data_IF_117039620984
#
_entry.id   IF_117039620984
#
_cell.length_a   1.000
_cell.length_b   1.000
_cell.length_c   1.000
_cell.angle_alpha   90.00
_cell.angle_beta   90.00
_cell.angle_gamma   90.00
#
_symmetry.space_group_name_H-M   'P 1'
#
loop_
_entity.id
_entity.type
_entity.pdbx_description
1 polymer ?
#
# COMPACT_ATOMS: atom_id res chain seq x y z
N UNK A 1 -25.96 1.18 23.62
CA UNK A 1 -26.23 1.78 23.11
C UNK A 1 -25.55 3.16 22.46
N UNK A 2 -25.18 2.58 21.02
CA UNK A 2 -24.26 3.02 19.92
C UNK A 2 -25.00 3.42 18.78
N UNK A 3 -26.34 3.71 18.36
CA UNK A 3 -26.65 3.94 17.32
C UNK A 3 -27.03 5.27 16.60
N UNK A 4 -26.30 6.74 17.76
CA UNK A 4 -25.95 7.94 17.58
C UNK A 4 -25.32 8.51 16.46
N UNK A 5 -24.09 7.81 15.82
CA UNK A 5 -23.03 8.74 15.15
C UNK A 5 -23.20 8.76 13.86
N UNK A 6 -23.90 7.46 13.03
CA UNK A 6 -24.21 7.18 11.64
C UNK A 6 -25.82 8.35 10.96
N UNK A 7 -25.85 8.16 12.11
CA UNK A 7 -27.59 8.97 11.92
C UNK A 7 -27.77 10.70 11.50
N UNK A 8 -26.35 11.24 11.94
CA UNK A 8 -25.85 12.90 11.50
C UNK A 8 -25.80 12.43 10.54
N UNK A 9 -25.04 12.00 9.34
CA UNK A 9 -24.62 12.01 8.55
C UNK A 9 -25.64 12.10 7.36
N UNK A 10 -25.57 13.07 6.57
CA UNK A 10 -26.36 13.33 5.40
C UNK A 10 -25.65 11.80 4.09
N UNK A 11 -26.93 11.43 3.47
CA UNK A 11 -26.58 10.59 2.11
C UNK A 11 -25.63 10.62 1.70
N UNK A 12 -25.07 12.34 0.97
CA UNK A 12 -24.14 12.66 0.24
C UNK A 12 -22.77 12.13 1.09
N UNK A 13 -22.66 12.52 2.54
CA UNK A 13 -21.79 12.09 3.31
C UNK A 13 -20.68 11.09 3.25
N UNK A 14 -22.03 10.23 3.03
CA UNK A 14 -22.13 8.43 3.27
C UNK A 14 -21.21 8.41 1.74
N UNK A 15 -21.77 8.64 0.80
CA UNK A 15 -21.26 8.59 -0.33
C UNK A 15 -19.57 8.92 -0.89
N UNK A 16 -19.61 10.04 -0.01
CA UNK A 16 -18.49 10.52 -0.40
C UNK A 16 -17.47 9.95 0.57
N UNK A 17 -18.04 9.21 1.43
CA UNK A 17 -16.43 8.67 2.42
C UNK A 17 -16.83 7.22 1.84
N UNK A 18 -17.64 6.59 1.24
CA UNK A 18 -17.31 5.20 0.40
C UNK A 18 -16.39 5.28 -0.74
N UNK A 19 -16.65 6.42 -1.72
CA UNK A 19 -15.91 6.37 -2.46
C UNK A 19 -14.25 6.88 -2.35
N UNK A 20 -14.14 7.89 -1.36
CA UNK A 20 -13.00 8.18 -0.37
C UNK A 20 -11.97 6.74 -0.45
N UNK A 21 -12.85 6.05 0.46
CA UNK A 21 -12.18 5.02 1.08
C UNK A 21 -11.78 4.02 -0.24
N UNK A 22 -12.94 3.80 -1.45
CA UNK A 22 -12.63 2.85 -2.57
C UNK A 22 -11.19 3.45 -3.21
N UNK A 23 -11.65 4.51 -3.40
CA UNK A 23 -10.46 5.05 -4.21
C UNK A 23 -9.01 5.27 -3.66
N UNK A 24 -8.95 4.99 -2.15
CA UNK A 24 -7.59 4.57 -1.56
C UNK A 24 -7.45 3.61 -1.38
N UNK A 25 -8.48 2.74 -1.33
CA UNK A 25 -8.03 1.03 -1.23
C UNK A 25 -7.31 0.42 -2.82
N UNK A 26 -7.87 0.92 -3.49
CA UNK A 26 -7.61 0.73 -5.21
C UNK A 26 -6.18 1.39 -5.31
N UNK A 27 -5.72 2.36 -4.64
CA UNK A 27 -4.35 3.55 -4.88
C UNK A 27 -3.52 2.26 -4.12
N UNK A 28 -3.77 1.59 -3.22
CA UNK A 28 -2.72 1.39 -2.09
C UNK A 28 -2.82 -0.52 -2.45
N UNK A 29 -3.25 -0.72 -3.64
CA UNK A 29 -3.03 -2.09 -4.21
C UNK A 29 -3.90 -2.92 -3.60
N UNK A 30 -4.76 -2.84 -3.04
CA UNK A 30 -5.52 -4.30 -2.92
C UNK A 30 -6.04 -4.64 -4.13
N UNK A 31 -6.66 -6.30 -4.04
CA UNK A 31 -7.30 -7.02 -5.50
C UNK A 31 -8.44 -6.13 -5.41
N UNK A 32 -9.26 -6.37 -6.54
CA UNK A 32 -10.31 -6.06 -7.23
C UNK A 32 -11.23 -6.95 -6.41
N UNK A 33 -11.52 -7.88 -6.28
CA UNK A 33 -12.30 -9.09 -5.33
C UNK A 33 -12.63 -8.50 -3.80
N UNK A 34 -11.15 -7.71 -2.93
CA UNK A 34 -11.20 -7.59 -2.12
C UNK A 34 -11.96 -6.54 -1.58
N UNK A 35 -11.17 -5.36 -2.67
CA UNK A 35 -12.29 -4.13 -2.97
C UNK A 35 -13.38 -4.04 -2.67
N UNK A 36 -13.79 -4.68 -3.66
CA UNK A 36 -15.51 -4.59 -3.83
C UNK A 36 -16.63 -5.15 -3.14
N UNK A 37 -15.53 -6.26 -2.30
CA UNK A 37 -15.96 -6.51 -1.14
C UNK A 37 -16.47 -5.72 -0.16
N UNK A 38 -15.03 -5.06 -0.02
CA UNK A 38 -14.96 -3.89 1.34
C UNK A 38 -15.98 -3.29 1.08
N UNK A 39 -15.95 -2.73 -0.24
CA UNK A 39 -16.58 -1.51 -0.35
C UNK A 39 -18.39 -1.68 -0.15
N UNK A 40 -18.96 -3.08 -0.50
CA UNK A 40 -20.37 -3.36 0.15
C UNK A 40 -20.49 -3.78 1.12
N UNK A 41 -19.65 -4.18 2.00
CA UNK A 41 -19.86 -4.18 3.67
C UNK A 41 -19.82 -3.04 3.71
N UNK A 42 -18.99 -1.81 3.52
CA UNK A 42 -19.05 -0.86 4.38
C UNK A 42 -19.95 0.34 3.63
N UNK A 43 -20.40 0.15 2.50
CA UNK A 43 -21.98 0.99 2.26
C UNK A 43 -23.24 0.26 3.12
N UNK A 44 -23.04 -1.25 3.26
CA UNK A 44 -24.23 -1.68 3.65
C UNK A 44 -24.45 -1.10 5.29
N UNK A 45 -23.35 -0.88 5.97
CA UNK A 45 -23.48 -0.42 7.50
C UNK A 45 -23.11 1.20 7.53
N UNK A 46 -23.03 1.69 6.45
CA UNK A 46 -24.04 3.22 6.11
C UNK A 46 -25.32 3.45 5.85
N UNK A 47 -25.53 2.18 5.41
CA UNK A 47 -27.45 2.44 4.87
C UNK A 47 -27.65 2.60 3.77
N UNK A 48 -26.54 2.30 2.84
CA UNK A 48 -26.49 2.95 1.40
C UNK A 48 -26.58 1.22 0.73
N UNK A 49 -26.89 0.86 -0.17
CA UNK A 49 -26.65 0.10 -1.57
C UNK A 49 -25.36 0.57 -2.30
N UNK A 50 -24.51 -0.42 -2.96
CA UNK A 50 -23.28 -0.23 -3.49
C UNK A 50 -23.13 -1.39 -4.40
N UNK A 51 -23.14 -1.00 -5.67
CA UNK A 51 -22.89 -2.31 -6.65
C UNK A 51 -21.31 -1.21 -7.61
N UNK A 52 -20.04 -1.83 -6.70
CA UNK A 52 -19.03 -1.80 -7.22
C UNK A 52 -17.92 -2.44 -7.90
N UNK A 53 -17.90 -1.96 -9.02
CA UNK A 53 -16.66 -2.13 -10.41
C UNK A 53 -15.59 -1.92 -10.08
N UNK A 54 -14.05 -2.15 -10.74
CA UNK A 54 -13.43 -2.43 -10.17
C UNK A 54 -12.31 -2.61 -11.22
N UNK A 55 -11.62 -1.54 -11.80
CA UNK A 55 -10.60 -2.00 -13.21
C UNK A 55 -9.37 -1.20 -12.53
N UNK A 56 -8.12 -1.70 -13.73
CA UNK A 56 -6.75 -1.46 -13.23
C UNK A 56 -6.60 0.10 -12.46
N UNK A 57 -7.32 1.10 -13.25
CA UNK A 57 -6.91 2.60 -13.24
C UNK A 57 -8.45 3.62 -13.16
N UNK A 58 -9.14 2.74 -12.08
CA UNK A 58 -10.30 3.35 -11.98
C UNK A 58 -11.72 2.45 -10.97
N UNK A 59 -12.89 3.15 -10.87
CA UNK A 59 -13.97 2.83 -9.94
C UNK A 59 -14.87 3.21 -10.62
N UNK A 60 -16.08 2.09 -11.02
CA UNK A 60 -17.33 2.76 -10.95
C UNK A 60 -18.03 2.27 -9.68
N UNK A 61 -18.84 2.91 -9.00
CA UNK A 61 -19.66 3.31 -7.64
C UNK A 61 -20.95 3.19 -8.07
N UNK A 62 -22.15 2.33 -7.92
CA UNK A 62 -23.32 2.73 -8.17
C UNK A 62 -23.93 3.19 -7.07
N UNK A 63 -24.62 3.50 -6.26
CA UNK A 63 -25.19 3.98 -5.10
C UNK A 63 -26.95 4.23 -5.62
N UNK A 64 -27.63 3.36 -4.28
CA UNK A 64 -28.97 3.43 -4.42
C UNK A 64 -29.55 3.61 -2.88
N UNK A 65 -30.57 4.34 -2.60
CA UNK A 65 -31.20 4.63 -1.49
C UNK A 65 -32.31 3.07 -0.94
N UNK A 66 -32.08 2.47 -0.51
CA UNK A 66 -33.09 1.25 -0.06
C UNK A 66 -34.17 2.19 0.78
N UNK A 67 -34.36 3.03 0.87
CA UNK A 67 -35.45 3.87 1.87
C UNK A 67 -36.34 4.79 0.37
N UNK A 68 -35.61 4.44 -0.24
CA UNK A 68 -36.40 5.42 -1.43
C UNK A 68 -37.10 4.62 -2.69
N UNK A 69 -38.15 5.42 -2.66
CA UNK A 69 -39.17 4.33 -4.19
C UNK A 69 -38.61 4.41 -5.26
N UNK A 70 -38.76 3.10 -5.62
CA UNK A 70 -37.77 2.64 -6.89
C UNK A 70 -38.02 3.51 -8.11
N UNK A 71 -37.11 4.10 -8.27
CA UNK A 71 -36.87 5.09 -9.79
C UNK A 71 -36.55 6.58 -9.05
N UNK A 72 -35.97 6.70 -7.97
CA UNK A 72 -35.28 7.95 -7.21
C UNK A 72 -33.87 7.94 -7.69
N UNK A 73 -33.15 8.93 -8.31
CA UNK A 73 -32.22 8.96 -8.79
C UNK A 73 -30.79 7.95 -8.05
N UNK A 74 -30.90 6.64 -9.25
CA UNK A 74 -29.28 6.15 -8.37
C UNK A 74 -28.46 7.36 -8.62
N UNK A 75 -26.97 7.02 -8.04
CA UNK A 75 -26.05 8.02 -7.97
C UNK A 75 -24.87 7.32 -8.66
N UNK A 76 -24.41 7.16 -9.82
CA UNK A 76 -22.89 6.62 -10.40
C UNK A 76 -22.31 7.41 -9.86
N UNK A 77 -21.15 7.11 -9.62
CA UNK A 77 -19.83 7.70 -9.63
C UNK A 77 -18.67 6.97 -10.38
N UNK A 78 -17.88 7.36 -11.64
CA UNK A 78 -17.25 7.16 -11.59
C UNK A 78 -15.55 7.50 -11.70
N UNK A 79 -15.09 7.25 -10.99
CA UNK A 79 -12.91 7.46 -10.60
C UNK A 79 -12.62 6.95 -11.23
N UNK A 80 -11.97 8.01 -11.65
CA UNK A 80 -10.48 7.68 -12.88
C UNK A 80 -9.19 7.85 -11.65
N UNK A 81 -8.12 6.65 -11.40
CA UNK A 81 -7.10 6.85 -10.72
C UNK A 81 -6.19 6.57 -11.31
N UNK A 82 -4.80 6.85 -10.77
CA UNK A 82 -3.47 6.44 -11.82
C UNK A 82 -3.69 4.63 -11.11
N UNK A 83 -2.54 4.32 -12.12
CA UNK A 83 -2.04 3.04 -11.33
C UNK A 83 -1.30 2.54 -9.83
N UNK A 84 -2.68 1.82 -9.02
CA UNK A 84 -1.89 2.07 -7.62
C UNK A 84 -0.67 1.66 -7.40
N UNK A 85 -0.15 2.08 -6.18
CA UNK A 85 1.43 1.58 -5.85
C UNK A 85 0.77 0.93 -4.73
N UNK A 86 1.54 -0.46 -4.33
CA UNK A 86 1.57 -0.91 -3.01
C UNK A 86 2.28 -0.21 -1.86
N UNK A 87 1.08 -0.10 -0.77
CA UNK A 87 1.41 0.67 0.60
C UNK A 87 0.78 -0.13 1.43
N UNK A 88 1.45 -1.25 2.16
CA UNK A 88 0.38 -1.77 2.87
C UNK A 88 0.43 -1.56 4.08
N UNK A 89 1.60 -0.27 4.76
CA UNK A 89 0.67 -0.01 5.49
C UNK A 89 -0.76 1.25 5.72
N UNK A 90 -0.53 1.55 4.34
CA UNK A 90 -1.98 2.41 4.18
C UNK A 90 -2.74 1.83 3.81
N UNK A 91 -2.85 0.82 3.33
CA UNK A 91 -4.29 -0.33 3.01
C UNK A 91 -4.55 -0.74 4.32
N UNK A 92 -3.53 -1.08 5.30
CA UNK A 92 -4.15 -1.63 6.74
C UNK A 92 -4.98 -0.64 7.60
N UNK A 93 -4.19 0.65 7.43
CA UNK A 93 -4.71 1.55 8.22
C UNK A 93 -6.31 2.19 7.74
N UNK A 94 -6.38 2.06 6.09
CA UNK A 94 -7.13 2.54 5.66
C UNK A 94 -8.30 1.70 5.91
N UNK A 95 -7.92 0.17 6.07
CA UNK A 95 -9.38 -0.82 6.51
C UNK A 95 -9.59 -0.58 8.02
N UNK A 96 -8.63 -0.05 8.55
CA UNK A 96 -8.71 0.23 10.43
C UNK A 96 -9.97 1.47 10.59
N UNK A 97 -9.59 2.44 9.53
CA UNK A 97 -10.38 3.46 9.81
C UNK A 97 -11.74 3.44 8.92
N UNK A 98 -11.86 2.82 8.51
CA UNK A 98 -13.51 1.97 7.56
C UNK A 98 -14.37 1.13 8.42
N UNK A 99 -13.45 0.33 8.95
CA UNK A 99 -13.68 -0.27 10.54
C UNK A 99 -14.27 0.01 11.50
N UNK A 100 -13.76 1.13 11.79
CA UNK A 100 -14.20 2.40 12.63
C UNK A 100 -15.07 3.27 12.63
N UNK A 101 -15.19 3.39 11.28
CA UNK A 101 -16.68 4.59 11.26
C UNK A 101 -17.90 3.73 11.08
N UNK A 102 -17.43 2.36 10.67
CA UNK A 102 -18.47 1.47 10.21
C UNK A 102 -18.89 0.32 11.62
N UNK A 103 -18.26 0.11 12.47
CA UNK A 103 -18.23 0.20 13.45
C UNK A 103 -18.90 1.36 15.02
N UNK A 104 -19.21 2.44 14.25
CA UNK A 104 -19.30 3.66 14.54
C UNK A 104 -18.60 4.00 16.31
N UNK A 105 -17.22 3.65 15.76
CA UNK A 105 -16.25 3.95 16.97
C UNK A 105 -15.80 5.41 16.50
N UNK A 106 -15.91 5.99 15.31
CA UNK A 106 -15.01 6.70 14.55
C UNK A 106 -16.45 7.87 13.44
N UNK A 107 -16.75 8.65 13.96
CA UNK A 107 -17.80 9.52 12.88
C UNK A 107 -17.30 9.78 11.38
N UNK A 108 -18.46 9.96 10.35
CA UNK A 108 -17.76 9.90 9.64
C UNK A 108 -16.53 11.17 9.02
N UNK A 109 -17.02 12.33 9.55
CA UNK A 109 -15.83 13.42 9.35
C UNK A 109 -14.68 13.00 9.91
N UNK A 110 -14.83 12.27 10.82
CA UNK A 110 -13.73 11.93 11.55
C UNK A 110 -12.34 11.05 10.62
N UNK A 111 -13.74 10.22 10.11
CA UNK A 111 -12.80 8.98 9.01
C UNK A 111 -11.70 9.90 7.98
N UNK A 112 -12.76 10.57 7.23
CA UNK A 112 -12.34 11.73 6.24
C UNK A 112 -11.35 12.67 6.61
N UNK A 113 -10.70 12.96 7.79
CA UNK A 113 -9.85 13.62 8.38
C UNK A 113 -8.87 13.10 8.66
N UNK A 114 -8.84 11.47 9.30
CA UNK A 114 -7.51 10.39 9.39
C UNK A 114 -7.13 9.93 8.08
N UNK A 115 -8.31 9.36 7.29
CA UNK A 115 -7.53 8.87 5.39
C UNK A 115 -7.01 10.04 5.26
N UNK A 116 -7.25 11.59 5.13
CA UNK A 116 -6.41 12.79 4.51
C UNK A 116 -5.27 12.59 5.22
N UNK A 117 -4.95 12.24 6.56
CA UNK A 117 -3.35 12.70 7.33
C UNK A 117 -2.71 11.26 7.07
N UNK A 118 -3.35 10.25 6.30
CA UNK A 118 -2.75 9.24 5.16
C UNK A 118 -1.68 9.53 4.45
N UNK A 119 -2.07 10.73 3.75
CA UNK A 119 -1.21 11.50 2.53
C UNK A 119 -0.06 12.52 3.07
N UNK A 120 0.03 12.41 4.37
CA UNK A 120 1.34 13.14 5.22
C UNK A 120 2.81 12.52 4.31
N UNK A 121 3.86 13.15 3.93
CA UNK A 121 4.69 12.95 3.53
C UNK A 121 5.46 12.13 5.08
N UNK A 122 6.38 11.19 4.47
CA UNK A 122 6.90 10.69 5.86
C UNK A 122 8.16 11.34 6.25
N UNK A 123 8.33 11.58 7.60
CA UNK A 123 8.98 11.80 8.60
C UNK A 123 10.77 11.46 7.77
N UNK A 124 11.66 12.33 8.40
CA UNK A 124 12.93 12.21 8.15
C UNK A 124 13.60 10.63 9.53
N UNK A 125 12.62 10.44 10.56
CA UNK A 125 13.07 9.38 10.79
C UNK A 125 12.39 7.83 10.97
N UNK A 126 10.72 8.07 9.76
CA UNK A 126 10.07 6.68 9.25
C UNK A 126 11.23 6.83 7.87
N UNK A 127 12.38 7.30 6.99
CA UNK A 127 12.32 7.26 6.07
C UNK A 127 13.87 6.41 6.73
N UNK A 128 14.48 6.70 7.83
CA UNK A 128 15.57 6.11 8.35
C UNK A 128 15.63 4.76 8.60
N UNK A 129 14.05 4.50 9.69
CA UNK A 129 13.76 3.36 9.97
C UNK A 129 13.70 2.27 8.59
N UNK A 130 12.89 2.62 7.82
CA UNK A 130 12.65 2.19 6.45
C UNK A 130 14.15 1.82 5.79
N UNK A 131 14.80 2.51 5.46
CA UNK A 131 16.29 2.01 5.45
C UNK A 131 16.96 1.35 5.97
N UNK A 132 16.86 1.24 7.24
CA UNK A 132 17.34 0.18 8.08
C UNK A 132 16.66 -1.21 7.45
N UNK A 133 15.13 -1.39 7.77
CA UNK A 133 14.41 -2.26 7.36
C UNK A 133 14.94 -2.79 6.14
N UNK A 134 15.14 -2.22 5.20
CA UNK A 134 15.92 -2.81 3.73
C UNK A 134 17.07 -3.77 4.41
N UNK A 135 18.09 -2.93 4.70
CA UNK A 135 18.97 -3.97 4.96
C UNK A 135 18.77 -5.15 6.21
N UNK A 136 18.18 -4.86 7.12
CA UNK A 136 17.97 -5.76 7.87
C UNK A 136 16.81 -6.83 7.38
N UNK A 137 16.02 -6.97 6.47
CA UNK A 137 15.27 -7.88 5.87
C UNK A 137 16.25 -8.95 4.75
N UNK A 138 16.94 -7.94 3.96
CA UNK A 138 17.99 -8.68 3.42
C UNK A 138 18.89 -9.56 4.43
N UNK A 139 19.90 -8.87 4.96
CA UNK A 139 20.48 -9.65 5.81
C UNK A 139 19.96 -11.07 6.90
N UNK A 140 19.04 -11.05 6.93
CA UNK A 140 18.08 -11.60 8.25
C UNK A 140 17.34 -12.48 6.83
N UNK A 141 17.50 -12.58 5.21
CA UNK A 141 17.43 -13.39 4.61
C UNK A 141 18.39 -14.71 4.68
N UNK A 142 19.46 -13.82 4.33
CA UNK A 142 20.86 -14.15 3.91
C UNK A 142 20.99 -15.04 5.08
N UNK A 143 20.96 -14.74 7.10
CA UNK A 143 21.50 -15.50 7.73
C UNK A 143 20.48 -16.39 7.96
N UNK A 144 18.93 -16.44 7.52
CA UNK A 144 18.18 -17.75 7.32
C UNK A 144 18.70 -18.84 6.88
N UNK A 145 19.43 -18.57 5.37
CA UNK A 145 20.09 -19.47 4.95
C UNK A 145 21.53 -20.06 5.43
N UNK A 146 21.55 -19.58 6.30
CA UNK A 146 23.04 -20.02 6.97
C UNK A 146 23.96 -19.58 6.23
N UNK A 147 24.13 -18.10 5.26
CA UNK A 147 25.15 -18.18 4.67
C UNK A 147 26.53 -17.54 5.23
N UNK A 148 27.72 -17.49 5.12
CA UNK A 148 28.95 -17.52 5.76
C UNK A 148 28.41 -15.59 6.12
N UNK A 149 29.16 -14.83 7.34
CA UNK A 149 29.15 -13.84 8.19
C UNK A 149 29.68 -12.73 6.48
N UNK A 150 30.37 -12.98 5.89
CA UNK A 150 30.64 -11.99 4.85
C UNK A 150 29.39 -11.64 3.70
N UNK A 151 29.22 -13.11 3.53
CA UNK A 151 28.03 -12.83 2.64
C UNK A 151 26.59 -12.54 3.20
N UNK A 152 26.70 -12.54 4.18
CA UNK A 152 25.35 -11.46 4.87
C UNK A 152 25.24 -10.39 5.33
N UNK A 153 27.22 -9.78 5.14
CA UNK A 153 27.48 -8.72 5.75
C UNK A 153 27.32 -7.97 3.88
N UNK A 154 27.09 -8.60 3.12
CA UNK A 154 27.29 -7.95 1.84
C UNK A 154 25.91 -8.24 1.18
N UNK A 155 25.26 -8.95 1.55
CA UNK A 155 23.60 -8.71 1.33
C UNK A 155 23.08 -7.70 2.24
N UNK A 156 23.46 -7.41 3.63
CA UNK A 156 22.65 -6.04 4.29
C UNK A 156 22.94 -5.25 3.25
N UNK A 157 24.49 -4.80 3.19
CA UNK A 157 24.69 -3.83 2.53
C UNK A 157 24.15 -3.09 1.43
N UNK A 158 24.28 -4.21 0.25
CA UNK A 158 23.39 -4.41 -0.79
C UNK A 158 21.78 -3.90 -1.15
N UNK A 159 21.18 -4.16 0.66
CA UNK A 159 19.71 -4.15 0.91
C UNK A 159 19.74 -2.82 1.14
N UNK A 160 20.39 -1.85 1.94
CA UNK A 160 20.66 -0.58 1.94
C UNK A 160 20.73 -0.01 0.87
N UNK A 161 21.80 0.07 0.88
CA UNK A 161 22.09 0.40 -1.16
C UNK A 161 20.85 0.81 -1.81
N UNK A 162 19.65 -0.73 -2.13
CA UNK A 162 18.51 -0.47 -2.59
C UNK A 162 17.67 0.13 -2.22
N UNK A 163 17.60 0.69 -0.46
CA UNK A 163 16.61 1.05 0.24
C UNK A 163 16.95 2.86 0.15
N UNK A 164 18.24 2.94 0.05
CA UNK A 164 18.75 4.36 -0.54
C UNK A 164 18.24 4.55 -1.97
N UNK A 165 18.35 4.21 -2.83
CA UNK A 165 18.27 4.12 -4.51
C UNK A 165 16.63 4.44 -3.93
N UNK A 166 15.90 3.73 -3.48
CA UNK A 166 14.42 3.63 -3.35
C UNK A 166 14.10 5.22 -2.94
N UNK A 167 13.82 5.73 -1.87
CA UNK A 167 14.34 6.98 -1.31
C UNK A 167 14.65 7.57 -2.05
N UNK A 168 15.88 7.95 -2.89
CA UNK A 168 15.99 8.68 -3.71
C UNK A 168 14.96 8.79 -5.14
N UNK A 169 14.50 7.53 -5.39
CA UNK A 169 13.83 7.62 -6.56
C UNK A 169 11.74 7.83 -5.87
N UNK A 170 11.73 8.37 -5.11
CA UNK A 170 10.22 8.38 -4.20
C UNK A 170 9.74 9.52 -5.35
N UNK A 171 10.46 10.96 -5.45
CA UNK A 171 10.01 11.98 -6.27
C UNK A 171 10.10 11.59 -7.78
N UNK A 172 10.20 10.28 -8.65
CA UNK A 172 10.11 9.89 -9.60
C UNK A 172 9.54 8.75 -10.37
N UNK A 173 8.04 8.83 -10.32
CA UNK A 173 7.64 7.73 -10.30
C UNK A 173 7.36 7.00 -11.55
N UNK A 174 7.70 7.78 -12.53
CA UNK A 174 8.24 7.49 -14.17
C UNK A 174 9.65 6.53 -14.12
N UNK A 175 10.37 6.26 -13.19
CA UNK A 175 11.58 5.44 -13.14
C UNK A 175 11.27 4.27 -12.33
N UNK A 176 10.07 3.69 -12.14
CA UNK A 176 9.76 3.14 -11.14
C UNK A 176 10.54 1.58 -11.69
N UNK A 177 10.14 1.20 -12.92
CA UNK A 177 10.35 0.06 -13.33
C UNK A 177 11.52 -0.13 -13.73
N UNK A 178 12.14 1.16 -14.45
CA UNK A 178 13.72 1.03 -14.72
C UNK A 178 14.56 1.04 -12.95
N UNK A 179 13.58 1.30 -11.88
CA UNK A 179 14.58 1.32 -10.81
C UNK A 179 14.69 0.22 -10.58
N UNK A 180 14.10 -1.25 -10.49
CA UNK A 180 14.37 -2.23 -10.41
C UNK A 180 15.04 -2.95 -11.25
N UNK A 181 15.54 -2.67 -12.55
CA UNK A 181 16.32 -3.16 -13.16
C UNK A 181 17.85 -2.87 -12.95
N UNK A 182 17.76 -1.18 -12.72
CA UNK A 182 18.82 -0.17 -12.17
C UNK A 182 19.46 -0.83 -10.68
N UNK A 183 18.32 -1.31 -9.62
CA UNK A 183 18.84 -1.76 -8.29
C UNK A 183 19.50 -3.33 -8.85
N UNK A 184 18.90 -4.20 -9.55
CA UNK A 184 19.91 -5.13 -9.60
C UNK A 184 20.94 -4.98 -10.25
N UNK A 185 20.95 -4.72 -11.55
CA UNK A 185 22.36 -4.20 -11.71
C UNK A 185 23.45 -3.81 -10.78
N UNK A 186 23.14 -2.87 -9.67
CA UNK A 186 24.01 -1.95 -8.62
C UNK A 186 24.23 -3.43 -7.70
N UNK A 187 22.99 -4.29 -7.59
CA UNK A 187 23.25 -5.42 -6.51
C UNK A 187 24.36 -6.10 -7.45
N UNK A 188 24.42 -6.26 -8.42
CA UNK A 188 25.39 -7.39 -9.13
C UNK A 188 27.13 -7.20 -9.19
N UNK A 189 26.96 -5.58 -9.62
CA UNK A 189 28.31 -5.21 -9.44
C UNK A 189 28.35 -5.13 -8.15
N UNK A 190 27.83 -4.64 -7.05
CA UNK A 190 28.38 -4.70 -5.44
C UNK A 190 29.12 -6.11 -5.11
N UNK A 191 27.99 -7.05 -5.46
CA UNK A 191 28.52 -8.53 -5.65
C UNK A 191 29.49 -9.37 -5.75
N UNK A 192 29.87 -8.79 -7.21
CA UNK A 192 30.73 -9.01 -7.87
C UNK A 192 32.00 -8.15 -7.59
N UNK A 193 32.30 -7.07 -6.96
CA UNK A 193 33.40 -6.33 -6.73
C UNK A 193 33.91 -6.65 -5.36
N UNK A 194 32.79 -6.93 -4.36
CA UNK A 194 33.36 -7.42 -3.15
C UNK A 194 34.00 -9.06 -3.70
N UNK A 195 33.06 -9.69 -3.90
CA UNK A 195 33.62 -11.21 -4.38
C UNK A 195 35.04 -11.28 -4.68
N UNK A 196 35.49 -10.32 -5.52
CA UNK A 196 36.54 -10.29 -6.33
C UNK A 196 37.86 -9.40 -4.98
N UNK A 197 37.36 -8.63 -4.59
CA UNK A 197 38.36 -7.68 -3.64
C UNK A 197 38.44 -8.28 -2.45
N UNK A 198 37.68 -9.10 -1.93
CA UNK A 198 37.59 -9.46 0.02
C UNK A 198 37.45 -10.70 0.05
N UNK A 199 36.47 -11.55 -0.76
CA UNK A 199 36.75 -13.02 -0.62
C UNK A 199 35.73 -13.44 -1.75
N UNK A 200 35.61 -15.28 -2.02
CA UNK A 200 34.52 -15.65 -3.06
C UNK A 200 33.42 -15.76 -2.25
N UNK A 201 32.33 -14.74 -2.60
CA UNK A 201 31.32 -15.34 -2.53
C UNK A 201 30.33 -16.19 -3.11
N UNK A 202 29.27 -16.64 -2.66
CA UNK A 202 28.42 -17.30 -3.19
C UNK A 202 27.11 -16.61 -4.11
N UNK A 203 27.68 -15.90 -5.04
CA UNK A 203 27.02 -14.78 -5.52
C UNK A 203 25.37 -14.90 -6.44
N UNK A 204 24.72 -16.17 -6.21
CA UNK A 204 23.74 -16.17 -6.58
C UNK A 204 23.22 -16.42 -5.64
N UNK A 205 22.92 -16.47 -4.10
CA UNK A 205 22.72 -16.75 -3.17
C UNK A 205 22.80 -15.11 -1.93
N UNK A 206 23.69 -14.19 -2.48
CA UNK A 206 24.09 -13.26 -1.97
C UNK A 206 23.13 -12.08 -2.59
N UNK A 207 22.72 -12.45 -4.21
CA UNK A 207 22.24 -11.43 -5.10
C UNK A 207 20.49 -11.86 -4.38
N UNK A 208 20.00 -12.95 -4.58
CA UNK A 208 18.79 -13.07 -4.97
C UNK A 208 18.28 -12.77 -2.94
N UNK A 209 19.12 -12.66 -2.26
CA UNK A 209 19.08 -12.33 -0.84
C UNK A 209 18.75 -10.67 -0.61
N UNK A 210 19.84 -10.19 -1.76
CA UNK A 210 19.77 -9.00 -1.65
C UNK A 210 18.51 -8.03 -1.90
N UNK A 211 17.85 -8.61 -3.10
CA UNK A 211 17.37 -8.50 -4.05
C UNK A 211 15.34 -9.23 -3.31
N UNK A 212 15.05 -9.55 -2.44
CA UNK A 212 13.92 -10.16 -1.75
C UNK A 212 13.09 -8.93 -1.08
N UNK A 213 14.02 -7.72 -1.29
CA UNK A 213 13.20 -6.82 -0.72
C UNK A 213 12.17 -5.85 -1.66
N UNK A 214 12.93 -5.99 -2.96
CA UNK A 214 12.07 -5.54 -4.58
C UNK A 214 11.17 -6.74 -5.05
N UNK A 215 10.60 -7.94 -4.25
CA UNK A 215 10.02 -9.03 -4.54
C UNK A 215 8.62 -8.77 -4.73
N UNK A 216 7.49 -8.13 -5.44
CA UNK A 216 6.01 -7.92 -5.02
C UNK A 216 5.47 -8.98 -4.26
N UNK A 217 4.99 -8.98 -3.26
CA UNK A 217 4.37 -9.98 -2.23
C UNK A 217 5.03 -10.37 -0.97
N UNK A 218 5.76 -9.65 -0.20
CA UNK A 218 5.84 -9.34 1.32
C UNK A 218 4.80 -7.99 1.31
#
# INVERSE_FOLDING_TARGET
MSTSTTASATYAQRIAFVCETASRLHTYGTTAQRLEGAVVVLAERLGLECEPWSNPTGLILSFSDPSRPLGASDTTRVIRLAPGENDLYKLAESDRIAEAVAGGAMSIAQGHTALRALDRNPSRLWRATQLLAFGLASGAVAGLWRLPWVDVATATAIGLLIGLQSLLNERRPRLREASDAVSALMAGIVAVLVSNLVQPLNLNSVIIAALVVLLPGL
#
